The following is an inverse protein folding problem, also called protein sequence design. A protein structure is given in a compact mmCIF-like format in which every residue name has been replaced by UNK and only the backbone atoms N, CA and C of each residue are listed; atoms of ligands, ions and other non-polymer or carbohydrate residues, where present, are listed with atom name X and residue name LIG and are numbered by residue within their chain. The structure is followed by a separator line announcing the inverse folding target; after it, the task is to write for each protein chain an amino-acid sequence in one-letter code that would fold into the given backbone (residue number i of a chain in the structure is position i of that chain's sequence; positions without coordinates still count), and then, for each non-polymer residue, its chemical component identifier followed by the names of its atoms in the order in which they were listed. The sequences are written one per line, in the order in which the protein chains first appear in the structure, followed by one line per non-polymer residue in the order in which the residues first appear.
data_IF_584998557097
#
_entry.id   IF_584998557097
#
_cell.length_a   1.000
_cell.length_b   1.000
_cell.length_c   1.000
_cell.angle_alpha   90.00
_cell.angle_beta   90.00
_cell.angle_gamma   90.00
#
_symmetry.space_group_name_H-M   'P 1'
#
loop_
_entity.id
_entity.type
_entity.pdbx_description
1 polymer ?
#
# COMPACT_ATOMS: atom_id res chain seq x y z
N UNK A 1 -19.97 -22.91 8.66
CA UNK A 1 -19.91 -21.93 8.44
C UNK A 1 -18.92 -21.07 7.44
N UNK A 2 -19.03 -20.92 6.43
CA UNK A 2 -18.06 -20.43 5.69
C UNK A 2 -18.77 -20.16 4.00
N UNK A 3 -20.27 -19.37 4.48
CA UNK A 3 -20.51 -19.18 2.80
C UNK A 3 -20.79 -17.67 3.70
N UNK A 4 -20.39 -17.09 3.19
CA UNK A 4 -20.90 -15.24 3.46
C UNK A 4 -20.45 -14.67 2.43
N UNK A 5 -20.01 -14.90 0.44
CA UNK A 5 -20.02 -13.90 -0.43
C UNK A 5 -21.39 -13.93 -0.89
N UNK A 6 -21.93 -13.11 -1.56
CA UNK A 6 -23.35 -13.07 -2.05
C UNK A 6 -22.70 -13.83 -3.63
N UNK A 7 -23.75 -14.33 -4.28
CA UNK A 7 -23.67 -15.19 -5.39
C UNK A 7 -22.46 -14.40 -6.40
N UNK A 8 -21.65 -14.78 -7.65
CA UNK A 8 -20.88 -14.87 -7.97
C UNK A 8 -19.20 -14.32 -7.55
N UNK A 9 -18.92 -14.29 -6.63
CA UNK A 9 -17.55 -14.23 -6.26
C UNK A 9 -17.28 -15.23 -5.57
N UNK A 10 -15.88 -15.53 -6.11
CA UNK A 10 -15.20 -16.44 -5.31
C UNK A 10 -14.61 -16.23 -3.70
N UNK A 11 -14.03 -17.23 -3.08
CA UNK A 11 -13.92 -17.21 -1.88
C UNK A 11 -12.99 -15.67 -1.23
N UNK A 12 -11.60 -15.79 -2.38
CA UNK A 12 -11.08 -14.94 -1.93
C UNK A 12 -11.83 -13.23 -2.17
N UNK A 13 -10.60 -12.69 -1.62
CA UNK A 13 -11.55 -11.18 -1.70
C UNK A 13 -9.84 -10.02 -1.74
N UNK A 14 -8.83 -10.79 -1.97
CA UNK A 14 -7.84 -9.56 -1.66
C UNK A 14 -7.83 -8.99 -2.81
N UNK A 15 -7.92 -8.93 -4.23
CA UNK A 15 -7.83 -8.66 -5.21
C UNK A 15 -7.65 -7.03 -5.75
N UNK A 16 -6.62 -6.86 -5.34
CA UNK A 16 -6.21 -4.97 -6.01
C UNK A 16 -5.57 -4.22 -4.60
N UNK A 17 -6.11 -4.93 -3.56
CA UNK A 17 -5.99 -4.58 -2.42
C UNK A 17 -4.51 -4.01 -2.00
N UNK A 18 -4.33 -2.97 -1.21
CA UNK A 18 -2.85 -2.67 -0.56
C UNK A 18 -2.17 -3.57 0.19
N UNK A 19 -2.85 -4.07 1.06
CA UNK A 19 -2.94 -5.63 1.52
C UNK A 19 -3.32 -6.79 1.47
N UNK A 20 -2.47 -7.73 1.14
CA UNK A 20 -3.03 -8.89 0.49
C UNK A 20 -4.20 -9.84 1.73
N UNK A 21 -4.51 -11.06 0.87
CA UNK A 21 -4.92 -11.72 1.72
C UNK A 21 -4.56 -13.01 2.95
N UNK A 22 -3.21 -12.58 2.74
CA UNK A 22 -2.49 -13.09 3.86
C UNK A 22 -2.37 -12.26 4.97
N UNK A 23 -2.28 -10.57 4.94
CA UNK A 23 -2.30 -9.55 5.46
C UNK A 23 -0.80 -8.88 5.37
N UNK A 24 -0.51 -9.17 4.44
CA UNK A 24 0.53 -8.78 3.57
C UNK A 24 0.76 -7.54 2.89
N UNK A 25 1.77 -6.60 2.93
CA UNK A 25 1.92 -5.51 2.09
C UNK A 25 2.54 -5.47 0.58
N UNK A 26 1.13 -5.05 0.05
CA UNK A 26 1.67 -5.21 -1.82
C UNK A 26 2.35 -3.86 -2.26
N UNK A 27 3.08 -4.25 -3.54
CA UNK A 27 3.71 -3.13 -4.71
C UNK A 27 2.26 -1.73 -4.42
N UNK A 28 0.94 -1.74 -3.97
CA UNK A 28 0.27 -0.97 -3.96
C UNK A 28 -0.21 0.13 -2.67
N UNK A 29 0.87 -0.44 -1.81
CA UNK A 29 1.23 0.19 -0.61
C UNK A 29 1.82 1.38 -0.38
N UNK A 30 2.62 1.04 -1.73
CA UNK A 30 3.69 2.50 -1.57
C UNK A 30 3.07 3.98 -1.73
N UNK A 31 2.05 4.26 -2.87
CA UNK A 31 1.57 5.13 -3.01
C UNK A 31 0.84 5.84 -1.86
N UNK A 32 0.24 5.01 -1.18
CA UNK A 32 -0.45 5.48 0.26
C UNK A 32 -0.02 5.42 1.10
N UNK A 33 1.16 4.74 1.53
CA UNK A 33 1.93 5.25 3.02
C UNK A 33 2.11 6.48 2.57
N UNK A 34 2.88 6.81 1.57
CA UNK A 34 4.18 8.28 0.72
C UNK A 34 2.64 9.31 1.03
N UNK A 35 1.60 9.21 0.65
CA UNK A 35 0.95 10.00 0.73
C UNK A 35 0.04 10.35 2.09
N UNK A 36 -0.46 9.00 2.69
CA UNK A 36 -0.50 9.26 3.80
C UNK A 36 0.42 10.16 5.10
N UNK A 37 1.73 9.56 5.04
CA UNK A 37 2.68 10.51 5.82
C UNK A 37 3.04 12.25 5.25
N UNK A 38 3.03 12.11 3.80
CA UNK A 38 2.89 13.37 3.43
C UNK A 38 1.93 14.22 3.87
N UNK A 39 0.58 14.29 4.00
CA UNK A 39 -0.82 15.15 4.79
C UNK A 39 -0.94 14.94 5.44
N UNK A 40 -0.25 14.05 6.45
CA UNK A 40 -0.13 14.17 8.17
C UNK A 40 0.71 14.69 8.71
N UNK A 41 2.03 15.36 7.68
CA UNK A 41 3.21 15.80 8.33
C UNK A 41 3.62 17.08 7.54
N UNK A 42 3.16 17.40 6.60
CA UNK A 42 3.14 18.66 5.74
C UNK A 42 1.78 19.43 5.71
N UNK A 43 1.91 20.30 6.73
CA UNK A 43 0.32 21.35 6.82
C UNK A 43 0.09 22.27 6.18
N UNK A 44 1.45 22.36 4.95
CA UNK A 44 1.22 23.24 4.04
C UNK A 44 0.61 23.12 3.07
N UNK A 45 -0.05 21.52 2.95
CA UNK A 45 -1.25 20.78 1.76
C UNK A 45 -2.19 21.06 2.38
N UNK A 46 -2.73 21.61 4.02
CA UNK A 46 -4.34 21.70 4.11
C UNK A 46 -5.28 22.33 3.50
N UNK A 47 -4.39 23.73 3.14
CA UNK A 47 -4.95 24.37 2.27
C UNK A 47 -4.15 24.78 1.13
N UNK A 48 -4.79 24.55 0.29
CA UNK A 48 -4.38 24.28 -1.60
C UNK A 48 -5.64 24.89 -2.52
N UNK A 49 -5.08 26.20 -2.88
CA UNK A 49 -5.88 26.96 -3.73
C UNK A 49 -5.26 27.05 -5.37
N UNK A 50 -6.08 26.82 -6.68
CA UNK A 50 -5.71 26.65 -7.48
C UNK A 50 -5.39 27.96 -8.32
N UNK A 51 -3.51 28.25 -8.55
CA UNK A 51 -3.25 29.31 -9.10
C UNK A 51 -3.95 29.56 -10.81
N UNK A 52 -3.61 28.32 -11.29
CA UNK A 52 -4.31 28.68 -13.00
C UNK A 52 -5.01 27.52 -13.48
N UNK A 53 -6.04 26.98 -14.60
CA UNK A 53 -5.77 25.73 -15.50
C UNK A 53 -4.49 25.26 -15.70
N UNK A 54 -5.10 23.72 -15.75
CA UNK A 54 -3.50 22.76 -15.74
C UNK A 54 -3.22 23.28 -16.99
N UNK A 55 -1.51 23.00 -16.66
CA UNK A 55 -0.73 23.26 -18.12
C UNK A 55 0.07 22.62 -18.09
N UNK A 56 -0.01 22.17 -19.57
CA UNK A 56 0.46 20.79 -20.61
C UNK A 56 1.52 21.42 -20.71
N UNK A 57 3.23 21.02 -19.93
CA UNK A 57 4.46 21.44 -20.17
C UNK A 57 4.73 20.45 -21.46
N UNK A 58 4.73 21.27 -22.45
CA UNK A 58 5.27 19.96 -23.60
C UNK A 58 3.74 19.13 -23.97
N UNK A 59 3.74 19.02 -24.91
CA UNK A 59 2.32 18.14 -25.20
C UNK A 59 2.34 16.62 -24.59
N UNK A 60 3.31 16.47 -23.38
CA UNK A 60 3.38 15.27 -22.45
C UNK A 60 3.28 14.94 -21.37
N UNK A 61 2.98 16.15 -20.72
CA UNK A 61 2.96 16.46 -19.11
C UNK A 61 1.73 17.10 -18.88
N UNK A 62 0.93 16.66 -18.01
CA UNK A 62 -0.18 17.58 -17.61
C UNK A 62 0.40 18.09 -16.36
N UNK A 63 0.09 19.36 -15.74
CA UNK A 63 0.28 19.99 -14.61
C UNK A 63 -0.60 20.32 -14.20
N UNK A 64 -1.15 20.53 -12.83
CA UNK A 64 -2.02 21.06 -12.14
C UNK A 64 -1.25 21.68 -10.71
N UNK A 65 -1.59 23.57 -10.76
CA UNK A 65 -0.86 23.83 -10.01
C UNK A 65 -1.36 24.64 -9.17
N UNK A 66 -1.29 24.22 -8.10
CA UNK A 66 -1.69 25.15 -6.72
C UNK A 66 -0.94 25.62 -5.63
N UNK A 67 -1.89 26.46 -4.64
CA UNK A 67 -0.74 27.36 -4.00
C UNK A 67 -1.70 27.07 -2.79
N UNK A 68 -0.62 27.51 -1.13
CA UNK A 68 -1.03 27.82 0.05
C UNK A 68 -1.16 29.45 0.07
N UNK A 69 -2.06 30.24 -0.04
CA UNK A 69 -2.24 31.53 0.20
C UNK A 69 -1.84 31.94 1.61
N UNK A 70 -1.73 31.35 2.89
CA UNK A 70 -1.26 31.28 4.03
C UNK A 70 0.50 31.22 3.97
N UNK A 71 0.97 30.50 3.51
CA UNK A 71 2.25 30.47 3.66
C UNK A 71 3.02 30.78 1.99
N UNK A 72 2.83 30.45 1.23
CA UNK A 72 2.85 31.03 -0.35
C UNK A 72 3.85 29.61 -0.91
N UNK A 73 3.10 28.11 -0.23
CA UNK A 73 4.81 27.32 -0.90
C UNK A 73 3.14 26.84 -2.33
N UNK A 74 3.98 26.53 -3.02
CA UNK A 74 3.34 26.26 -4.31
C UNK A 74 3.80 24.36 -4.68
N UNK A 75 2.29 24.55 -5.35
CA UNK A 75 2.33 22.44 -5.31
C UNK A 75 2.25 22.16 -6.90
N UNK A 76 2.86 21.30 -7.50
CA UNK A 76 2.46 21.20 -8.50
C UNK A 76 2.50 19.40 -9.22
N UNK A 77 1.18 19.50 -9.49
CA UNK A 77 0.75 18.02 -9.83
C UNK A 77 1.06 17.46 -10.95
N UNK A 78 1.98 16.88 -11.51
CA UNK A 78 2.74 16.61 -12.37
C UNK A 78 2.46 14.81 -12.92
N UNK A 79 1.85 14.91 -14.12
CA UNK A 79 1.09 13.96 -14.58
C UNK A 79 2.29 13.13 -15.91
N UNK A 80 2.46 12.53 -16.08
CA UNK A 80 2.96 11.79 -17.55
C UNK A 80 2.10 10.35 -18.13
N UNK A 81 0.74 10.76 -18.83
CA UNK A 81 -0.25 9.88 -19.30
C UNK A 81 0.35 9.18 -20.97
N UNK A 82 1.41 9.79 -21.28
CA UNK A 82 1.97 8.23 -22.51
C UNK A 82 2.84 7.46 -21.64
N UNK A 83 2.76 6.36 -22.33
CA UNK A 83 4.23 5.27 -22.82
C UNK A 83 5.39 5.59 -22.78
N UNK A 84 6.04 6.55 -22.83
CA UNK A 84 7.52 7.65 -23.14
C UNK A 84 7.86 8.28 -21.26
N UNK A 85 9.35 7.59 -21.27
CA UNK A 85 9.45 8.76 -20.40
C UNK A 85 9.92 9.95 -20.89
N UNK A 86 9.41 11.00 -20.17
CA UNK A 86 9.65 12.46 -21.02
C UNK A 86 10.35 13.43 -19.84
N UNK A 87 11.68 13.71 -20.14
CA UNK A 87 12.37 14.92 -19.55
C UNK A 87 11.81 16.42 -20.18
N UNK A 88 11.60 17.30 -19.08
CA UNK A 88 11.13 18.73 -19.28
C UNK A 88 11.10 19.78 -18.25
N UNK A 89 11.69 21.05 -18.64
CA UNK A 89 11.44 22.70 -17.70
C UNK A 89 10.14 22.17 -17.70
N UNK A 90 10.19 22.87 -16.15
CA UNK A 90 8.42 23.56 -15.94
C UNK A 90 8.26 25.16 -16.19
N UNK A 91 8.16 25.77 -17.00
CA UNK A 91 8.54 26.77 -17.17
C UNK A 91 6.87 27.70 -16.01
N UNK A 92 7.80 28.42 -15.57
CA UNK A 92 6.43 29.48 -14.46
C UNK A 92 6.36 28.71 -13.04
N UNK A 93 7.45 27.76 -12.98
CA UNK A 93 7.31 27.02 -11.70
C UNK A 93 8.06 27.00 -10.24
N UNK A 94 8.73 27.88 -10.79
CA UNK A 94 10.72 28.41 -9.60
C UNK A 94 10.85 27.76 -9.41
N UNK A 95 11.05 25.72 -10.22
CA UNK A 95 11.58 24.85 -10.28
C UNK A 95 12.57 24.79 -11.38
N UNK A 96 14.19 25.12 -11.32
CA UNK A 96 14.81 25.84 -12.39
C UNK A 96 15.51 24.88 -12.87
N UNK A 97 15.28 23.37 -12.70
CA UNK A 97 15.95 22.52 -13.34
C UNK A 97 14.93 21.32 -13.89
N UNK A 98 15.34 20.85 -15.13
CA UNK A 98 14.12 19.43 -16.00
C UNK A 98 13.89 18.49 -14.95
N UNK A 99 13.01 18.71 -15.21
CA UNK A 99 12.23 17.10 -14.09
C UNK A 99 11.79 15.68 -15.14
N UNK A 100 12.44 14.48 -14.73
CA UNK A 100 11.96 13.18 -15.34
C UNK A 100 10.83 12.55 -14.61
N UNK A 101 9.64 12.49 -15.67
CA UNK A 101 8.60 11.94 -15.22
C UNK A 101 8.26 10.28 -16.15
N UNK A 102 8.62 9.34 -15.62
CA UNK A 102 8.28 8.16 -16.19
C UNK A 102 7.03 7.51 -16.59
N UNK A 103 6.96 6.21 -17.50
CA UNK A 103 5.45 6.44 -18.28
C UNK A 103 4.33 6.44 -17.02
N UNK A 104 2.90 6.53 -17.53
CA UNK A 104 2.14 6.50 -16.10
C UNK A 104 1.99 6.60 -14.77
N UNK A 105 2.84 8.02 -15.30
CA UNK A 105 3.83 8.66 -13.18
C UNK A 105 2.82 9.49 -13.02
N UNK A 106 2.37 9.95 -12.12
CA UNK A 106 2.44 11.28 -11.34
C UNK A 106 3.10 11.34 -10.19
N UNK A 107 3.61 12.76 -9.58
CA UNK A 107 4.11 13.45 -8.86
C UNK A 107 3.67 14.52 -8.27
N UNK A 108 3.92 14.51 -6.75
CA UNK A 108 3.80 15.98 -6.28
C UNK A 108 5.20 16.61 -6.37
N UNK A 109 5.39 17.60 -6.45
CA UNK A 109 6.49 18.73 -6.47
C UNK A 109 6.35 19.71 -6.12
N UNK A 110 7.27 20.67 -5.49
CA UNK A 110 7.04 21.93 -4.75
C UNK A 110 8.00 22.45 -4.77
N UNK A 111 7.32 24.23 -4.63
CA UNK A 111 8.45 25.44 -4.41
C UNK A 111 8.04 26.17 -2.84
N UNK A 112 8.89 26.35 -2.45
CA UNK A 112 8.74 27.57 -1.67
C UNK A 112 7.92 26.52 -0.14
N UNK A 113 8.23 25.64 -0.10
CA UNK A 113 7.50 24.75 0.97
C UNK A 113 8.44 25.03 2.47
N UNK A 114 8.07 24.90 3.74
CA UNK A 114 8.68 24.90 4.93
C UNK A 114 9.32 23.75 5.27
N UNK A 115 10.39 23.60 5.52
CA UNK A 115 11.02 21.99 6.11
C UNK A 115 11.54 22.71 7.87
N UNK A 116 10.99 22.43 8.40
CA UNK A 116 10.69 23.21 9.78
C UNK A 116 11.44 24.19 10.04
N UNK A 117 12.57 24.39 10.21
CA UNK A 117 12.89 26.56 10.15
C UNK A 117 13.19 26.52 9.15
N UNK A 118 13.73 25.81 7.82
CA UNK A 118 13.94 26.48 7.14
C UNK A 118 12.99 26.08 6.01
N UNK A 119 13.22 26.82 4.80
CA UNK A 119 13.10 27.23 3.43
C UNK A 119 13.15 26.66 2.33
N UNK A 120 12.35 25.53 1.41
CA UNK A 120 12.66 24.59 0.55
C UNK A 120 12.40 25.97 -1.00
N UNK A 121 13.73 25.86 -1.56
CA UNK A 121 13.27 26.51 -2.91
C UNK A 121 12.92 25.94 -3.73
N UNK A 122 13.15 24.97 -4.40
CA UNK A 122 12.42 23.62 -5.36
C UNK A 122 12.62 22.28 -4.72
N UNK A 123 12.43 21.42 -5.43
CA UNK A 123 13.01 20.17 -5.48
C UNK A 123 12.24 19.28 -6.68
N UNK A 124 12.88 18.39 -7.35
CA UNK A 124 11.95 17.38 -8.77
C UNK A 124 11.97 16.10 -7.94
N UNK A 125 11.86 16.05 -6.46
CA UNK A 125 11.86 15.01 -5.63
C UNK A 125 10.56 14.98 -5.35
N UNK A 126 9.54 13.58 -4.72
CA UNK A 126 8.29 14.16 -3.97
C UNK A 126 8.81 14.27 -3.09
N UNK A 127 8.00 15.23 -2.31
CA UNK A 127 8.37 15.24 -0.54
C UNK A 127 7.08 13.61 0.09
N UNK A 128 7.77 13.32 0.76
CA UNK A 128 7.33 12.32 1.96
C UNK A 128 6.67 12.33 2.74
N UNK A 129 7.54 13.31 3.91
CA UNK A 129 7.16 13.91 5.28
C UNK A 129 8.64 15.14 5.47
N UNK A 130 7.47 16.11 6.59
CA UNK A 130 8.11 16.84 7.13
C UNK A 130 8.22 16.96 8.75
N UNK A 131 9.03 16.40 9.89
CA UNK A 131 8.74 16.84 10.93
C UNK A 131 10.21 17.30 11.98
N UNK A 132 9.71 16.95 13.01
CA UNK A 132 10.72 17.55 14.08
C UNK A 132 10.96 15.89 14.93
N UNK A 133 12.03 15.74 15.00
CA UNK A 133 12.84 14.93 15.66
C UNK A 133 13.99 15.27 16.78
N UNK A 134 13.22 15.26 18.57
CA UNK A 134 13.81 15.74 19.22
C UNK A 134 14.64 17.23 18.67
N UNK A 135 15.89 17.53 18.39
CA UNK A 135 16.67 18.36 18.74
C UNK A 135 16.50 19.15 16.37
N UNK A 136 15.47 17.72 16.51
CA UNK A 136 16.52 18.13 14.60
C UNK A 136 14.99 18.31 14.04
N UNK A 137 15.17 19.13 12.71
CA UNK A 137 14.35 19.13 11.88
C UNK A 137 14.39 17.34 10.61
N UNK A 138 13.45 17.17 10.28
CA UNK A 138 13.88 15.94 9.23
C UNK A 138 12.96 16.44 7.94
N UNK A 139 13.19 16.27 7.14
CA UNK A 139 12.39 16.26 5.79
C UNK A 139 12.82 14.89 4.63
N UNK A 140 11.88 13.99 4.60
CA UNK A 140 12.26 13.03 3.24
C UNK A 140 11.63 13.15 2.00
N UNK A 141 12.48 12.90 0.94
CA UNK A 141 12.18 13.01 -0.59
C UNK A 141 12.02 11.52 -0.69
N UNK A 142 10.75 11.37 -1.28
CA UNK A 142 11.10 10.51 -2.13
C UNK A 142 10.81 10.41 -4.14
N UNK A 143 11.25 9.38 -4.36
CA UNK A 143 11.34 8.81 -6.05
C UNK A 143 11.64 7.72 -6.61
N UNK A 144 11.75 7.60 -8.09
CA UNK A 144 11.98 6.31 -8.25
C UNK A 144 13.20 5.96 -8.19
N UNK A 145 13.98 4.51 -8.21
CA UNK A 145 15.21 3.88 -8.40
C UNK A 145 15.71 4.40 -9.60
N UNK A 146 17.43 4.65 -9.27
CA UNK A 146 17.63 5.45 -10.66
C UNK A 146 17.63 6.71 -11.06
N UNK A 147 16.91 7.02 -10.46
CA UNK A 147 16.53 7.92 -10.61
C UNK A 147 17.33 9.25 -9.70
N UNK A 148 17.70 10.72 -9.77
CA UNK A 148 18.37 11.68 -9.25
C UNK A 148 17.23 12.95 -8.87
N UNK A 149 17.46 13.30 -7.62
CA UNK A 149 16.74 13.80 -6.80
C UNK A 149 17.37 15.67 -6.78
N UNK A 150 17.04 16.30 -7.06
CA UNK A 150 17.55 17.79 -6.64
C UNK A 150 16.97 18.19 -6.41
N UNK A 151 17.30 19.83 -5.09
CA UNK A 151 16.39 20.10 -4.27
C UNK A 151 17.53 21.55 -3.97
N UNK A 152 17.24 22.73 -3.65
CA UNK A 152 17.01 23.71 -3.25
C UNK A 152 16.51 24.17 -2.05
N UNK A 153 17.62 24.52 -1.14
CA UNK A 153 17.27 25.71 0.12
C UNK A 153 17.34 26.81 -0.08
N UNK A 154 16.27 27.41 0.41
CA UNK A 154 17.19 29.30 0.23
C UNK A 154 17.94 29.45 1.78
N UNK A 155 18.81 29.59 1.74
CA UNK A 155 19.90 29.76 2.75
C UNK A 155 20.91 31.02 2.29
N UNK A 156 20.57 32.11 3.34
CA UNK A 156 21.37 33.61 2.96
C UNK A 156 23.18 33.31 3.62
N UNK A 157 23.11 32.84 4.61
CA UNK A 157 24.37 32.59 5.50
C UNK A 157 24.51 30.84 4.69
N UNK A 158 25.93 30.32 4.20
CA UNK A 158 26.35 29.22 4.01
C UNK A 158 26.11 28.45 5.25
N UNK A 159 25.24 27.09 4.93
CA UNK A 159 25.27 25.76 6.01
C UNK A 159 26.60 25.21 6.02
N UNK A 160 26.96 24.42 7.50
CA UNK A 160 27.89 23.49 6.96
C UNK A 160 27.08 22.01 6.15
N UNK A 161 27.63 21.41 6.06
CA UNK A 161 27.06 20.33 4.86
C UNK A 161 27.84 19.28 5.12
N UNK A 162 27.19 18.10 6.12
CA UNK A 162 27.46 16.92 6.48
C UNK A 162 26.65 15.81 5.59
N UNK A 163 27.54 15.10 4.54
CA UNK A 163 26.68 13.58 4.30
C UNK A 163 27.22 12.40 4.67
N UNK A 164 26.43 11.97 5.45
CA UNK A 164 26.57 10.72 6.26
C UNK A 164 26.54 9.60 5.69
N UNK A 165 25.90 9.56 3.92
CA UNK A 165 26.35 8.77 3.34
C UNK A 165 27.44 9.23 1.86
N UNK A 166 28.14 8.48 1.08
CA UNK A 166 28.53 8.62 0.06
C UNK A 166 28.32 9.05 -1.28
N UNK A 167 27.18 9.10 -1.38
CA UNK A 167 26.28 9.65 -2.62
C UNK A 167 25.94 10.98 -2.59
N UNK A 168 25.47 11.39 -1.96
CA UNK A 168 24.98 13.54 -1.65
C UNK A 168 26.05 13.63 -2.31
N UNK A 169 25.55 14.84 -3.10
CA UNK A 169 26.73 16.07 -3.19
C UNK A 169 25.76 17.04 -3.10
N UNK A 170 26.31 18.20 -2.37
CA UNK A 170 26.20 19.88 -2.98
C UNK A 170 26.88 20.90 -2.75
N UNK A 171 26.48 21.45 -3.43
CA UNK A 171 26.91 23.26 -3.93
C UNK A 171 26.28 24.08 -2.98
N UNK A 172 27.18 25.95 -2.91
CA UNK A 172 25.95 26.92 -2.17
C UNK A 172 26.45 27.80 -2.89
N UNK A 173 25.27 28.45 -3.59
CA UNK A 173 25.90 30.17 -4.46
C UNK A 173 24.13 30.30 -4.32
N UNK A 174 24.87 32.20 -4.31
CA UNK A 174 23.27 32.91 -4.37
C UNK A 174 22.50 32.78 -3.46
N UNK A 175 22.64 32.65 -2.08
CA UNK A 175 21.74 32.27 -1.22
C UNK A 175 20.98 30.98 -1.19
N UNK A 176 21.56 30.07 -1.94
CA UNK A 176 21.37 28.63 -1.85
C UNK A 176 21.72 27.83 -1.87
N UNK A 177 21.61 26.65 -1.03
CA UNK A 177 22.26 25.09 -1.08
C UNK A 177 21.85 24.30 -1.92
N UNK A 178 22.21 24.24 -2.68
CA UNK A 178 21.88 22.88 -3.71
C UNK A 178 22.27 21.61 -3.59
N UNK A 179 21.52 20.48 -3.60
CA UNK A 179 21.77 19.02 -3.54
C UNK A 179 20.96 18.37 -4.69
N UNK A 180 22.18 17.41 -4.59
CA UNK A 180 21.95 16.39 -5.94
C UNK A 180 21.78 14.81 -4.91
N UNK A 181 20.98 13.71 -4.82
CA UNK A 181 21.16 12.65 -4.46
C UNK A 181 20.89 11.36 -4.95
N UNK A 182 21.37 10.06 -5.37
CA UNK A 182 20.79 9.37 -6.50
C UNK A 182 19.49 8.62 -5.64
N UNK A 183 18.53 8.46 -5.73
CA UNK A 183 17.31 7.42 -5.51
C UNK A 183 18.03 5.66 -5.36
N UNK A 184 17.84 5.67 -4.84
CA UNK A 184 17.72 3.51 -4.53
C UNK A 184 19.32 3.05 -4.31
N UNK A 185 20.40 4.46 -4.89
CA UNK A 185 21.98 3.65 -4.37
C UNK A 185 22.46 3.62 -2.76
N UNK A 186 22.52 2.58 -2.38
CA UNK A 186 23.08 2.24 -0.86
C UNK A 186 21.33 2.58 -0.02
N UNK A 187 20.43 2.36 -1.11
CA UNK A 187 19.21 2.55 0.17
C UNK A 187 19.18 4.26 0.58
N UNK A 188 19.07 3.84 1.89
CA UNK A 188 18.50 6.01 2.18
C UNK A 188 20.40 6.76 1.99
N UNK A 189 19.68 8.12 1.32
CA UNK A 189 20.50 8.92 1.62
C UNK A 189 20.64 10.10 2.74
N UNK A 190 21.53 9.84 3.36
CA UNK A 190 21.39 11.16 4.36
C UNK A 190 22.06 12.53 4.36
N UNK A 191 21.75 13.62 4.03
CA UNK A 191 22.28 14.75 4.44
C UNK A 191 22.11 15.62 5.93
N UNK A 192 23.37 16.15 6.48
CA UNK A 192 22.88 16.99 7.64
C UNK A 192 23.51 18.24 7.32
N UNK A 193 22.47 19.21 7.23
CA UNK A 193 22.52 20.43 7.57
C UNK A 193 22.37 21.49 8.72
N UNK A 194 23.42 21.84 8.83
CA UNK A 194 23.81 22.66 10.28
C UNK A 194 24.59 23.99 10.34
N UNK A 195 23.65 25.00 11.53
CA UNK A 195 23.54 26.61 10.59
C UNK A 195 23.39 27.16 9.66
N UNK A 196 24.02 28.17 10.02
CA UNK A 196 23.51 29.40 8.47
C UNK A 196 22.61 29.82 8.74
N UNK A 197 21.35 29.92 8.45
CA UNK A 197 20.07 30.71 8.82
C UNK A 197 19.10 29.95 10.05
N UNK A 198 19.47 28.75 10.46
CA UNK A 198 19.44 28.42 11.77
C UNK A 198 19.90 27.83 12.73
N UNK A 199 19.80 27.69 13.69
CA UNK A 199 20.26 27.05 14.67
C UNK A 199 20.20 25.45 14.82
N UNK A 200 18.93 25.17 14.74
CA UNK A 200 18.86 23.78 14.32
C UNK A 200 18.95 22.79 12.97
N UNK A 201 19.74 22.06 13.42
CA UNK A 201 19.84 21.15 12.26
C UNK A 201 18.83 20.37 11.43
N UNK A 202 19.19 20.71 10.08
CA UNK A 202 17.63 19.95 8.98
C UNK A 202 18.72 18.76 8.43
N UNK A 203 18.09 17.41 8.78
CA UNK A 203 18.28 16.65 8.18
C UNK A 203 17.55 15.79 6.93
N UNK A 204 17.95 16.04 5.81
CA UNK A 204 17.36 15.53 4.43
C UNK A 204 17.27 14.42 4.14
N UNK A 205 16.53 13.52 3.90
CA UNK A 205 16.44 12.00 3.68
C UNK A 205 16.19 11.45 1.92
N UNK A 206 16.64 10.96 1.30
CA UNK A 206 16.45 10.72 -0.15
C UNK A 206 16.53 9.33 -0.58
N UNK A 207 15.09 8.92 -0.74
CA UNK A 207 14.71 7.11 -0.66
C UNK A 207 14.22 6.89 -2.29
N UNK A 208 14.53 5.90 -2.63
CA UNK A 208 13.93 5.36 -3.53
C UNK A 208 12.24 4.56 -3.10
N UNK A 209 11.32 4.17 -3.72
CA UNK A 209 10.12 4.00 -3.53
C UNK A 209 10.19 2.69 -2.05
N UNK A 210 10.81 1.87 -2.75
CA UNK A 210 10.85 0.47 -2.19
C UNK A 210 11.84 0.86 -0.81
N UNK A 211 12.88 1.76 -0.57
CA UNK A 211 13.28 2.59 0.84
C UNK A 211 12.48 3.27 1.39
N UNK A 212 11.67 3.95 0.47
CA UNK A 212 10.41 4.78 1.57
C UNK A 212 9.89 4.38 2.40
N UNK A 213 9.06 3.08 1.83
CA UNK A 213 8.03 1.88 2.54
C UNK A 213 8.79 1.67 3.97
N UNK A 214 10.20 1.64 4.10
CA UNK A 214 10.75 1.17 5.45
C UNK A 214 10.90 2.53 6.31
N UNK A 215 10.14 4.17 6.30
CA UNK A 215 10.28 5.03 6.96
C UNK A 215 9.24 5.26 7.74
N UNK A 216 9.24 4.88 9.25
CA UNK A 216 7.76 4.87 10.01
C UNK A 216 7.83 6.20 10.77
N UNK A 217 7.42 7.64 10.81
CA UNK A 217 7.14 8.08 11.60
C UNK A 217 6.15 7.94 12.44
N UNK A 218 6.52 8.52 14.08
CA UNK A 218 5.20 8.08 14.75
C UNK A 218 5.41 9.38 16.29
N UNK A 219 4.41 9.25 16.77
CA UNK A 219 4.30 10.25 17.84
C UNK A 219 4.00 9.75 19.21
N UNK A 220 4.80 10.04 19.66
CA UNK A 220 4.39 9.52 20.86
C UNK A 220 4.15 10.56 21.99
N UNK A 221 3.73 10.41 23.41
CA UNK A 221 3.43 11.29 24.77
C UNK A 221 4.73 12.00 24.90
N UNK A 222 6.30 11.55 24.65
CA UNK A 222 7.18 12.05 25.65
C UNK A 222 8.09 13.08 23.69
N UNK A 223 7.70 12.76 22.34
CA UNK A 223 7.90 13.77 21.19
C UNK A 223 7.92 12.39 19.80
N UNK A 224 7.84 13.14 19.24
CA UNK A 224 7.92 12.40 17.55
C UNK A 224 9.51 11.59 17.32
N UNK A 225 9.15 10.78 17.08
CA UNK A 225 10.22 9.70 15.83
C UNK A 225 10.08 9.67 15.14
N UNK A 226 11.64 9.01 14.03
CA UNK A 226 11.17 7.96 12.65
C UNK A 226 12.17 7.13 12.58
N UNK A 227 11.54 5.78 12.16
CA UNK A 227 12.49 5.07 12.34
C UNK A 227 12.66 4.86 10.88
N UNK A 228 13.79 4.14 10.51
CA UNK A 228 14.41 3.52 9.01
C UNK A 228 14.43 1.89 9.71
N UNK A 229 13.74 1.36 9.16
CA UNK A 229 13.94 -0.25 9.55
C UNK A 229 13.39 -1.52 8.79
N UNK A 230 12.77 -2.18 9.31
CA UNK A 230 12.40 -3.55 8.75
C UNK A 230 10.82 -3.33 7.69
N UNK A 231 10.65 -3.91 7.14
CA UNK A 231 9.47 -3.90 5.93
C UNK A 231 8.10 -3.78 7.22
N UNK A 232 7.77 -3.70 8.32
CA UNK A 232 6.90 -3.31 8.90
C UNK A 232 7.05 -3.04 10.34
N UNK A 233 6.96 -1.85 10.85
CA UNK A 233 6.79 -1.24 12.65
C UNK A 233 5.79 -1.09 12.84
N UNK A 234 5.11 -2.05 13.77
CA UNK A 234 3.53 -2.03 14.26
C UNK A 234 3.78 -1.13 15.26
N UNK A 235 4.53 -1.22 16.04
CA UNK A 235 4.54 -0.03 17.17
C UNK A 235 5.65 0.72 17.80
N UNK A 236 5.47 1.56 18.04
CA UNK A 236 6.58 2.33 18.64
C UNK A 236 6.81 3.40 20.41
N UNK A 237 7.29 2.99 21.36
CA UNK A 237 6.34 3.43 22.92
C UNK A 237 8.06 3.50 23.18
N UNK A 238 7.83 4.89 24.10
CA UNK A 238 9.22 5.32 24.86
C UNK A 238 8.73 5.21 26.46
N UNK A 239 10.13 4.54 27.04
CA UNK A 239 10.05 3.86 28.16
C UNK A 239 11.36 4.58 28.85
N UNK A 240 11.33 5.40 30.10
CA UNK A 240 12.88 6.29 30.43
C UNK A 240 13.72 6.91 28.73
N UNK A 241 14.81 6.04 28.47
CA UNK A 241 15.79 6.44 27.76
C UNK A 241 15.51 5.57 26.59
N UNK A 242 14.63 4.62 26.38
CA UNK A 242 14.42 3.30 25.62
C UNK A 242 13.20 3.55 24.77
N UNK A 243 13.55 3.59 23.24
CA UNK A 243 12.85 3.17 21.99
C UNK A 243 12.41 1.64 22.32
N UNK A 244 11.11 1.33 22.73
CA UNK A 244 10.21 -0.11 21.65
C UNK A 244 9.86 -0.33 21.20
N UNK A 245 10.68 -1.24 20.33
CA UNK A 245 9.64 -1.20 18.74
C UNK A 245 9.43 -2.76 18.51
N UNK A 246 8.36 -2.96 17.76
CA UNK A 246 7.45 -3.85 17.67
C UNK A 246 7.18 -4.07 16.30
N UNK A 247 7.65 -5.15 15.19
CA UNK A 247 7.39 -5.43 14.38
C UNK A 247 7.69 -6.59 13.83
N UNK A 248 7.72 -6.86 11.94
CA UNK A 248 7.99 -8.06 11.64
C UNK A 248 9.40 -7.92 10.22
N UNK A 249 10.15 -8.88 10.62
CA UNK A 249 11.00 -8.86 9.39
C UNK A 249 10.95 -10.06 8.60
N UNK A 250 11.90 -9.59 7.08
CA UNK A 250 10.89 -10.81 6.14
C UNK A 250 12.51 -11.14 5.18
N UNK A 251 12.86 -9.74 5.52
CA UNK A 251 15.07 -10.46 5.19
C UNK A 251 15.48 -9.64 5.76
N UNK A 252 16.86 -9.93 6.12
CA UNK A 252 17.79 -9.32 6.68
C UNK A 252 18.11 -7.91 6.85
N UNK A 253 17.77 -7.09 8.26
CA UNK A 253 18.02 -5.22 7.99
C UNK A 253 18.40 -4.53 9.15
N UNK A 254 18.66 -3.35 8.87
CA UNK A 254 19.23 -2.61 9.83
C UNK A 254 17.61 -2.12 10.30
N UNK A 255 17.97 -1.24 11.50
CA UNK A 255 17.50 -0.17 12.30
C UNK A 255 17.87 1.09 12.44
N UNK A 256 17.45 2.32 11.98
CA UNK A 256 17.83 3.39 12.58
C UNK A 256 16.60 4.30 13.36
N UNK A 257 16.89 5.34 14.46
CA UNK A 257 15.95 5.96 14.54
C UNK A 257 16.79 7.24 15.23
N UNK A 258 15.68 8.30 14.57
CA UNK A 258 15.89 9.26 15.21
C UNK A 258 14.52 10.21 16.01
N UNK A 259 15.08 10.41 17.45
CA UNK A 259 14.13 10.30 18.11
C UNK A 259 14.17 12.09 19.17
N UNK A 260 13.13 12.28 20.10
CA UNK A 260 13.44 12.84 21.29
C UNK A 260 14.72 12.84 22.33
N UNK A 261 15.47 14.31 22.73
CA UNK A 261 16.59 13.99 23.13
C UNK A 261 16.46 13.12 24.81
N UNK A 262 17.80 12.56 25.06
CA UNK A 262 18.02 11.32 25.80
C UNK A 262 17.53 9.71 25.57
N UNK A 263 17.41 9.35 24.78
CA UNK A 263 17.09 8.48 24.30
C UNK A 263 18.54 7.88 23.66
N UNK A 264 18.79 6.68 24.20
CA UNK A 264 20.03 6.06 24.10
C UNK A 264 20.47 4.46 24.29
N UNK A 265 19.13 3.97 23.37
CA UNK A 265 18.77 2.31 23.66
C UNK A 265 17.46 2.51 23.04
N UNK A 266 18.10 1.09 21.93
CA UNK A 266 16.35 0.39 21.37
C UNK A 266 16.20 -0.93 21.43
N UNK A 267 15.09 -1.34 21.67
CA UNK A 267 14.41 -2.81 21.45
C UNK A 267 13.89 -3.50 20.51
N UNK A 268 14.06 -4.33 20.02
CA UNK A 268 13.34 -4.82 18.66
C UNK A 268 12.44 -6.05 19.28
N UNK A 269 11.30 -6.06 19.01
CA UNK A 269 10.62 -7.09 20.03
C UNK A 269 10.82 -7.58 21.17
N UNK A 270 11.38 -7.05 21.95
CA UNK A 270 11.67 -7.16 23.60
C UNK A 270 13.09 -7.34 23.58
N UNK A 271 13.77 -7.36 22.27
CA UNK A 271 15.50 -7.32 22.27
C UNK A 271 16.28 -6.54 22.10
N UNK A 272 17.08 -6.46 23.18
CA UNK A 272 18.23 -5.37 22.95
C UNK A 272 19.21 -5.27 21.77
N UNK A 273 18.83 -4.19 20.88
CA UNK A 273 19.80 -3.70 19.92
C UNK A 273 21.00 -2.96 20.00
N UNK A 274 22.16 -3.41 19.74
CA UNK A 274 23.54 -3.02 20.24
C UNK A 274 23.22 -1.27 19.32
N UNK A 275 23.80 -0.11 19.51
CA UNK A 275 23.49 1.07 18.67
C UNK A 275 24.54 1.58 19.00
N UNK A 276 24.95 2.47 18.19
CA UNK A 276 26.28 3.59 17.73
C UNK A 276 25.21 5.08 17.66
N UNK A 277 25.86 6.44 17.86
CA UNK A 277 25.09 7.66 17.31
C UNK A 277 25.99 7.53 16.19
N UNK A 278 25.06 7.48 14.97
CA UNK A 278 24.96 7.89 13.62
C UNK A 278 25.35 9.66 13.18
N UNK A 279 26.25 9.61 11.81
CA UNK A 279 26.40 10.63 11.53
C UNK A 279 25.35 12.01 11.14
N UNK A 280 24.37 11.06 11.09
CA UNK A 280 22.99 12.27 11.02
C UNK A 280 22.09 12.56 12.20
N UNK A 281 22.68 11.89 13.35
CA UNK A 281 21.96 12.26 14.86
C UNK A 281 21.18 11.39 14.96
N UNK A 282 21.16 10.23 14.40
CA UNK A 282 20.38 8.59 14.35
C UNK A 282 20.77 8.11 15.72
N UNK A 283 20.66 7.10 16.26
CA UNK A 283 20.47 5.53 17.07
C UNK A 283 20.81 4.82 15.68
N UNK A 284 21.97 3.84 15.21
CA UNK A 284 21.78 2.96 14.04
C UNK A 284 22.12 1.57 14.30
N UNK A 285 21.66 0.95 14.44
CA UNK A 285 22.08 -0.40 14.52
C UNK A 285 23.62 -0.82 14.32
N UNK A 286 23.91 -1.18 15.06
CA UNK A 286 25.49 -2.25 14.79
C UNK A 286 24.87 -3.75 14.08
N UNK A 287 25.61 -3.67 13.16
CA UNK A 287 25.34 -4.75 12.06
C UNK A 287 23.78 -5.17 11.84
N UNK A 288 23.19 -6.25 11.56
CA UNK A 288 21.83 -6.48 10.94
C UNK A 288 21.15 -6.91 11.69
N UNK A 289 19.74 -6.77 11.90
CA UNK A 289 18.88 -7.94 12.41
C UNK A 289 18.45 -9.16 11.07
N UNK A 290 18.90 -10.80 11.90
CA UNK A 290 18.78 -11.51 10.79
C UNK A 290 17.35 -12.09 10.38
N UNK A 291 17.28 -12.47 8.95
CA UNK A 291 15.77 -12.59 8.33
C UNK A 291 14.82 -13.53 9.16
N UNK A 292 13.67 -13.62 8.74
CA UNK A 292 12.89 -14.38 9.15
C UNK A 292 13.17 -15.48 9.24
N UNK A 293 13.11 -16.81 10.12
CA UNK A 293 13.40 -18.45 10.21
C UNK A 293 12.85 -19.21 9.35
N UNK A 294 13.16 -20.08 8.73
CA UNK A 294 12.49 -20.70 7.90
C UNK A 294 11.19 -22.05 8.29
N UNK A 295 10.53 -21.96 7.77
CA UNK A 295 9.35 -23.00 8.68
C UNK A 295 9.46 -24.33 7.50
N UNK A 296 9.27 -25.16 8.01
CA UNK A 296 8.71 -26.74 7.62
C UNK A 296 7.61 -26.65 7.63
N UNK A 297 6.57 -27.09 7.14
CA UNK A 297 5.61 -27.27 6.53
C UNK A 297 5.48 -28.96 6.01
N UNK A 298 4.37 -29.67 7.25
CA UNK A 298 4.14 -30.85 6.84
C UNK A 298 4.00 -31.21 5.59
N UNK A 299 4.08 -32.53 5.35
CA UNK A 299 3.26 -33.55 4.04
C UNK A 299 2.61 -33.37 4.14
N UNK A 300 1.31 -33.17 3.56
CA UNK A 300 -0.11 -33.67 3.34
C UNK A 300 -0.41 -34.85 2.47
N UNK A 301 -0.30 -35.95 3.65
CA UNK A 301 -0.71 -37.04 3.41
C UNK A 301 -1.34 -37.66 4.30
N UNK A 302 -1.76 -39.28 4.42
CA UNK A 302 -2.30 -40.09 5.51
C UNK A 302 -3.84 -39.74 4.74
N UNK A 303 -4.75 -39.18 3.83
CA UNK A 303 -5.84 -38.99 3.30
C UNK A 303 -6.89 -39.89 3.53
N UNK A 304 -8.00 -40.03 4.64
CA UNK A 304 -8.53 -40.99 4.27
C UNK A 304 -10.10 -40.15 3.42
N UNK A 305 -11.29 -41.02 2.76
CA UNK A 305 -11.83 -40.92 2.41
C UNK A 305 -13.21 -41.44 2.28
N UNK A 306 -14.35 -41.12 2.46
CA UNK A 306 -15.62 -41.34 2.07
C UNK A 306 -16.42 -41.02 0.80
N UNK A 307 -17.66 -41.70 0.72
CA UNK A 307 -18.73 -41.30 -0.29
C UNK A 307 -19.64 -40.55 0.13
N UNK A 308 -19.34 -39.10 -0.72
CA UNK A 308 -19.96 -37.62 -0.20
C UNK A 308 -21.62 -37.87 -0.49
N UNK A 309 -22.29 -39.01 -1.21
CA UNK A 309 -23.86 -39.02 -1.79
C UNK A 309 -24.18 -39.94 -1.69
N UNK A 310 -24.75 -40.74 -0.30
CA UNK A 310 -25.39 -41.79 -0.08
C UNK A 310 -26.68 -41.58 -0.67
N UNK A 311 -27.32 -40.45 -0.76
CA UNK A 311 -28.67 -40.78 -1.34
C UNK A 311 -28.98 -40.83 -2.71
N UNK A 312 -27.89 -41.17 -3.63
CA UNK A 312 -27.90 -41.69 -4.79
C UNK A 312 -28.11 -43.34 -4.76
N UNK A 313 -27.90 -43.83 -3.72
CA UNK A 313 -28.17 -45.06 -3.05
C UNK A 313 -29.75 -45.46 -3.02
N UNK A 314 -30.38 -47.12 -4.07
CA UNK A 314 -31.76 -47.10 -4.26
C UNK A 314 -32.77 -47.42 -3.25
N UNK A 315 -31.59 -47.97 -1.65
CA UNK A 315 -32.56 -48.08 -0.50
C UNK A 315 -32.30 -47.15 0.24
N UNK A 316 -31.86 -45.83 0.18
CA UNK A 316 -31.53 -44.47 0.36
C UNK A 316 -33.19 -44.16 1.33
N UNK A 317 -33.01 -44.15 2.83
CA UNK A 317 -34.09 -43.59 3.33
C UNK A 317 -34.14 -41.93 3.43
N UNK A 318 -35.13 -41.81 2.94
CA UNK A 318 -34.99 -40.29 2.92
C UNK A 318 -36.04 -39.81 4.08
N UNK A 319 -37.28 -40.65 5.23
CA UNK A 319 -38.41 -40.22 5.47
C UNK A 319 -38.00 -39.46 6.79
N UNK A 320 -36.63 -39.30 6.90
CA UNK A 320 -35.93 -37.96 8.07
C UNK A 320 -36.10 -36.54 7.50
N UNK A 321 -35.96 -36.33 5.65
CA UNK A 321 -36.15 -35.12 5.04
C UNK A 321 -37.06 -34.26 5.18
N UNK A 322 -36.75 -32.60 5.17
CA UNK A 322 -38.45 -32.29 5.08
C UNK A 322 -39.01 -31.95 3.94
N UNK A 323 -40.14 -32.42 3.78
CA UNK A 323 -41.18 -32.44 3.00
C UNK A 323 -41.84 -31.57 2.51
N UNK A 324 -40.98 -31.49 1.08
CA UNK A 324 -41.32 -29.66 0.27
C UNK A 324 -42.72 -29.85 -0.11
N UNK A 325 -43.56 -29.19 0.77
CA UNK A 325 -45.26 -29.17 0.53
C UNK A 325 -46.11 -28.06 0.58
N UNK A 326 -45.38 -26.69 0.87
CA UNK A 326 -45.93 -25.56 0.93
C UNK A 326 -46.11 -25.32 -0.47
N UNK A 327 -47.68 -24.26 -0.56
CA UNK A 327 -47.90 -23.96 -1.72
C UNK A 327 -47.83 -22.47 -2.45
N UNK A 328 -47.02 -21.58 -1.17
CA UNK A 328 -47.12 -20.42 -1.47
C UNK A 328 -45.68 -19.78 -0.59
N UNK A 329 -45.20 -18.67 -1.22
CA UNK A 329 -43.79 -18.45 -1.03
C UNK A 329 -44.02 -16.43 -0.85
N UNK A 330 -43.32 -16.42 0.25
CA UNK A 330 -42.79 -14.86 0.48
C UNK A 330 -41.59 -14.31 -0.76
N UNK A 331 -40.72 -15.14 -1.36
CA UNK A 331 -40.14 -15.00 -2.72
C UNK A 331 -40.81 -13.72 -3.64
N UNK A 332 -40.70 -12.57 -4.37
CA UNK A 332 -40.42 -12.17 -5.23
C UNK A 332 -40.77 -12.85 -6.44
N UNK A 333 -39.91 -14.38 -6.74
CA UNK A 333 -40.03 -15.19 -7.77
C UNK A 333 -40.94 -16.11 -7.96
N UNK A 334 -41.66 -15.92 -9.16
CA UNK A 334 -42.94 -16.43 -8.99
C UNK A 334 -42.83 -18.14 -9.10
N UNK A 335 -44.12 -18.91 -8.26
CA UNK A 335 -44.17 -20.38 -8.11
C UNK A 335 -44.66 -21.03 -9.71
N UNK A 336 -44.63 -21.70 -10.02
CA UNK A 336 -45.33 -22.40 -11.14
C UNK A 336 -47.21 -22.80 -10.97
N UNK A 337 -47.71 -22.73 -11.47
CA UNK A 337 -49.01 -23.04 -11.02
C UNK A 337 -49.16 -24.23 -10.78
N UNK A 338 -49.80 -24.90 -9.81
CA UNK A 338 -49.67 -26.77 -9.59
C UNK A 338 -48.54 -27.02 -9.02
N UNK A 339 -47.30 -26.20 -8.89
CA UNK A 339 -46.23 -27.02 -8.35
C UNK A 339 -45.95 -26.51 -7.02
N UNK A 340 -45.40 -27.38 -5.97
CA UNK A 340 -44.58 -27.23 -4.64
C UNK A 340 -43.90 -26.22 -4.51
N UNK A 341 -43.70 -25.44 -3.62
CA UNK A 341 -42.71 -24.36 -3.27
C UNK A 341 -41.18 -25.19 -3.23
N UNK A 342 -40.21 -25.25 -4.00
CA UNK A 342 -38.83 -25.80 -3.98
C UNK A 342 -37.73 -24.67 -3.61
N UNK A 343 -37.99 -23.51 -2.96
CA UNK A 343 -37.26 -22.55 -2.73
C UNK A 343 -36.61 -22.60 -1.27
N UNK A 344 -35.37 -23.21 -1.15
CA UNK A 344 -34.25 -23.71 -0.35
C UNK A 344 -34.75 -23.13 1.24
N UNK A 345 -34.92 -21.40 0.75
CA UNK A 345 -34.93 -20.48 1.81
C UNK A 345 -36.39 -20.69 2.54
N UNK A 346 -37.31 -20.82 2.01
CA UNK A 346 -38.77 -20.99 2.31
C UNK A 346 -38.82 -22.52 3.51
N UNK A 347 -37.99 -23.57 3.36
CA UNK A 347 -37.78 -24.49 4.37
C UNK A 347 -37.14 -23.85 5.15
N UNK A 348 -36.10 -23.21 5.55
CA UNK A 348 -34.76 -22.41 6.28
C UNK A 348 -33.43 -22.67 5.62
N UNK A 349 -33.82 -23.30 5.16
CA UNK A 349 -32.01 -23.87 4.57
C UNK A 349 -31.04 -22.60 3.49
N UNK A 350 -30.63 -21.71 4.01
CA UNK A 350 -30.14 -20.21 3.99
C UNK A 350 -28.61 -20.48 3.37
N UNK A 351 -28.23 -21.63 3.48
CA UNK A 351 -26.46 -21.36 3.20
C UNK A 351 -26.07 -22.76 2.75
N UNK A 352 -25.19 -23.26 1.79
CA UNK A 352 -24.89 -24.66 1.49
C UNK A 352 -25.02 -25.20 0.58
N UNK A 353 -24.32 -26.33 0.09
CA UNK A 353 -25.48 -27.23 -0.97
C UNK A 353 -26.78 -27.92 -0.49
N UNK A 354 -27.79 -27.59 -1.47
CA UNK A 354 -28.99 -28.20 -0.79
C UNK A 354 -29.43 -29.10 -2.01
N UNK A 355 -30.17 -30.69 -1.76
CA UNK A 355 -30.23 -31.61 -2.16
C UNK A 355 -31.77 -31.78 -2.02
N UNK A 356 -32.44 -32.10 -2.99
CA UNK A 356 -33.90 -32.38 -3.51
C UNK A 356 -34.16 -33.98 -4.05
N UNK A 357 -34.58 -34.43 -3.35
CA UNK A 357 -35.35 -35.42 -4.02
C UNK A 357 -37.22 -36.16 -4.48
N UNK A 358 -36.76 -36.61 -5.80
CA UNK A 358 -38.52 -36.34 -5.99
C UNK A 358 -38.97 -37.54 -6.23
N UNK A 359 -39.95 -38.32 -5.91
CA UNK A 359 -40.80 -39.32 -6.46
C UNK A 359 -41.33 -39.12 -6.89
N UNK A 360 -41.34 -40.04 -8.74
CA UNK A 360 -42.45 -40.10 -9.34
C UNK A 360 -42.90 -41.53 -9.58
N UNK A 361 -44.14 -41.78 -10.17
CA UNK A 361 -45.05 -42.91 -10.30
C UNK A 361 -45.22 -42.89 -11.92
N UNK A 362 -44.37 -44.08 -12.75
CA UNK A 362 -44.35 -44.33 -14.08
C UNK A 362 -45.29 -44.57 -14.29
N UNK A 363 -46.42 -44.04 -14.95
CA UNK A 363 -47.32 -44.38 -16.00
C UNK A 363 -47.20 -44.70 -17.14
N UNK A 364 -46.80 -45.99 -17.60
CA UNK A 364 -46.46 -46.98 -19.14
C UNK A 364 -48.28 -46.72 -19.62
N UNK A 365 -48.58 -45.75 -20.91
CA UNK A 365 -49.50 -45.63 -21.69
C UNK A 365 -48.81 -46.28 -22.50
N UNK A 366 -49.25 -47.43 -22.95
CA UNK A 366 -49.59 -48.62 -24.07
C UNK A 366 -50.11 -47.69 -25.03
N UNK A 367 -49.86 -47.10 -25.88
CA UNK A 367 -50.31 -47.09 -27.10
C UNK A 367 -50.01 -48.19 -27.87
N UNK A 368 -51.28 -48.33 -28.74
CA UNK A 368 -51.20 -49.64 -29.46
C UNK A 368 -50.80 -49.18 -30.58
N UNK A 369 -49.85 -50.27 -31.18
CA UNK A 369 -48.71 -49.98 -32.41
C UNK A 369 -49.85 -50.01 -33.75
N UNK A 370 -50.04 -49.26 -34.77
CA UNK A 370 -50.75 -49.48 -35.88
C UNK A 370 -49.50 -50.71 -37.09
N UNK A 371 -50.42 -51.81 -36.66
CA UNK A 371 -49.93 -52.87 -37.40
C UNK A 371 -49.42 -52.13 -39.19
N UNK A 372 -47.66 -52.37 -39.87
CA UNK A 372 -47.62 -52.23 -40.86
C UNK A 372 -48.03 -53.11 -41.85
N UNK A 373 -49.16 -52.60 -43.14
CA UNK A 373 -49.55 -53.01 -44.01
C UNK A 373 -47.99 -52.78 -44.91
N UNK A 374 -47.58 -54.46 -45.32
CA UNK A 374 -46.75 -54.50 -46.71
C UNK A 374 -47.40 -54.58 -47.75
N UNK A 375 -47.12 -54.74 -49.12
CA UNK A 375 -47.09 -54.83 -50.15
C UNK A 375 -46.30 -55.73 -50.76
N UNK A 376 -47.56 -56.83 -50.78
CA UNK A 376 -47.47 -58.15 -52.19
C UNK A 376 -46.47 -58.70 -52.34
N UNK A 377 -46.48 -59.94 -52.29
CA UNK A 377 -46.37 -61.12 -53.55
C UNK A 377 -46.83 -62.38 -53.12
N UNK A 378 -48.11 -62.54 -53.51
CA UNK A 378 -48.64 -64.34 -54.12
C UNK A 378 -47.56 -65.66 -53.80
N UNK A 379 -47.91 -66.31 -53.46
CA UNK A 379 -48.11 -68.25 -53.82
C UNK A 379 -47.38 -68.84 -52.87
N UNK A 380 -48.05 -69.64 -52.50
CA UNK A 380 -48.50 -70.67 -51.78
C UNK A 380 -47.81 -71.00 -50.28
#
# INVERSE_FOLDING_TARGET
MGVAPGGGAPASHGRGAPVDEGRRPTAGMAPLQQFGHLVRTVPDLARLDPVSETRTAQDRLTVRHLTNPDTGAQVYVVRNDSAEQVRSMLPDSGIEVPVTMAPHDARLLVSGLRLGRRKLAYTTAQPLLSMAAGRLDIAVFAGRSGQQAQLALDCEVQPEVLRADTEPAWSYDRGRLNLVAPLGVGGLGRVLVKGGDSDVPLVLLFADDATALRLWPYETPSGSLLVYGPAMLRSATLRDSTVHLTGDVVAETGVEVWGPPGITSVTWNGEPVRTYLGRSGSLVMEGMMPDAPSVTLPALDGWRRRGGSPESEPDFDDSAWTVADRTSSHSTTPVPEGSPVLFADDYGFHYGDVWYRGGSRTHAVSRPSPCPTAPGRRGC
#
